data_IF_214201171471
#
_entry.id   IF_214201171471
#
_cell.length_a   1.000
_cell.length_b   1.000
_cell.length_c   1.000
_cell.angle_alpha   90.00
_cell.angle_beta   90.00
_cell.angle_gamma   90.00
#
_symmetry.space_group_name_H-M   'P 1'
#
loop_
_entity.id
_entity.type
_entity.pdbx_description
1 polymer ?
#
# COMPACT_ATOMS: atom_id res chain seq x y z
N UNK A 1 -0.54 -30.80 4.95
CA UNK A 1 -0.67 -29.27 4.40
C UNK A 1 -1.75 -28.09 5.11
N UNK A 2 -0.90 -27.80 5.48
CA UNK A 2 -2.23 -26.46 6.20
C UNK A 2 -2.86 -25.55 4.96
N UNK A 3 -3.83 -25.63 5.57
CA UNK A 3 -4.68 -25.25 4.73
C UNK A 3 -4.76 -23.18 4.52
N UNK A 4 -4.69 -23.04 3.38
CA UNK A 4 -4.84 -21.58 2.94
C UNK A 4 -5.65 -20.75 3.86
N UNK A 5 -5.41 -19.65 4.72
CA UNK A 5 -7.03 -19.32 5.62
C UNK A 5 -7.60 -18.07 4.29
N UNK A 6 -8.70 -18.48 4.28
CA UNK A 6 -9.85 -17.84 3.54
C UNK A 6 -9.96 -16.74 4.19
N UNK A 7 -9.19 -15.64 3.45
CA UNK A 7 -9.03 -14.04 4.59
C UNK A 7 -8.35 -13.83 2.58
N UNK A 8 -8.65 -12.29 3.11
CA UNK A 8 -8.07 -11.28 2.01
C UNK A 8 -7.75 -9.77 2.69
N UNK A 9 -7.33 -9.01 1.71
CA UNK A 9 -6.46 -7.73 2.61
C UNK A 9 -7.64 -7.14 2.96
N UNK A 10 -8.90 -7.18 2.49
CA UNK A 10 -10.22 -5.81 3.01
C UNK A 10 -10.49 -6.49 3.96
N UNK A 11 -10.16 -7.82 4.22
CA UNK A 11 -10.92 -8.53 5.32
C UNK A 11 -9.98 -8.69 6.80
N UNK A 12 -8.33 -7.86 6.20
CA UNK A 12 -7.85 -7.82 7.36
C UNK A 12 -8.01 -6.60 7.58
N UNK A 13 -8.23 -5.44 6.99
CA UNK A 13 -8.62 -3.87 7.06
C UNK A 13 -9.97 -3.72 7.92
N UNK A 14 -10.40 -4.54 7.73
CA UNK A 14 -12.05 -4.65 8.55
C UNK A 14 -11.80 -4.91 9.70
N UNK A 15 -11.02 -6.20 9.99
CA UNK A 15 -10.75 -6.96 11.38
C UNK A 15 -9.60 -5.93 11.90
N UNK A 16 -9.19 -4.55 11.58
CA UNK A 16 -8.76 -3.49 12.68
C UNK A 16 -9.57 -3.35 13.40
N UNK A 17 -11.46 -2.94 13.38
CA UNK A 17 -12.12 -2.94 13.93
C UNK A 17 -12.28 -4.08 15.10
N UNK A 18 -12.53 -5.27 15.21
CA UNK A 18 -12.13 -6.39 16.29
C UNK A 18 -12.06 -5.93 17.73
N UNK A 19 -12.71 -6.84 18.56
CA UNK A 19 -12.27 -6.96 19.74
C UNK A 19 -11.20 -6.25 20.26
N UNK A 20 -9.89 -6.27 20.04
CA UNK A 20 -8.51 -5.75 19.92
C UNK A 20 -8.25 -3.91 19.23
N UNK A 21 -9.54 -3.94 19.52
CA UNK A 21 -9.47 -1.76 18.70
C UNK A 21 -7.91 -1.11 19.53
N UNK A 22 -7.78 -1.70 20.61
CA UNK A 22 -6.94 -0.76 20.63
C UNK A 22 -5.64 -1.49 20.74
N UNK A 23 -5.29 -2.64 20.80
CA UNK A 23 -3.73 -2.70 20.26
C UNK A 23 -2.92 -2.20 20.04
N UNK A 24 -1.96 -1.97 19.94
CA UNK A 24 -0.99 -1.09 19.25
C UNK A 24 -0.76 -2.28 18.10
N UNK A 25 -0.48 -1.86 17.03
CA UNK A 25 -0.17 -2.79 15.21
C UNK A 25 0.93 -1.86 15.17
N UNK A 26 1.47 -0.70 14.83
CA UNK A 26 2.72 0.12 14.45
C UNK A 26 3.50 0.75 15.91
N UNK A 27 4.31 0.84 16.10
CA UNK A 27 5.58 1.99 16.22
C UNK A 27 6.00 2.71 15.12
N UNK A 28 5.96 4.03 15.07
CA UNK A 28 6.49 4.74 14.07
C UNK A 28 7.26 6.15 14.87
N UNK A 29 8.48 5.93 14.80
CA UNK A 29 9.06 7.08 16.07
C UNK A 29 8.52 6.98 17.14
N UNK A 30 8.38 7.92 18.03
CA UNK A 30 7.86 7.88 19.53
C UNK A 30 6.41 7.30 19.05
N UNK A 31 5.71 7.38 18.22
CA UNK A 31 3.84 7.18 17.73
C UNK A 31 3.68 5.63 18.17
N UNK A 32 2.88 5.55 18.78
CA UNK A 32 2.32 4.12 18.74
C UNK A 32 1.00 4.36 17.89
N UNK A 33 0.56 3.30 17.17
CA UNK A 33 -0.87 3.25 16.58
C UNK A 33 -1.15 2.54 16.40
N UNK A 34 -2.72 2.45 17.27
CA UNK A 34 -3.18 1.54 17.49
C UNK A 34 -4.08 1.21 16.11
N UNK A 35 -4.59 0.05 16.36
CA UNK A 35 -5.42 -0.63 15.20
C UNK A 35 -6.91 -0.40 14.84
N UNK A 36 -7.27 0.83 15.65
CA UNK A 36 -8.50 1.65 15.36
C UNK A 36 -7.69 3.01 14.67
N UNK A 37 -6.94 3.44 14.97
CA UNK A 37 -6.17 4.63 14.87
C UNK A 37 -6.01 4.40 13.32
N UNK A 38 -5.19 3.31 12.86
CA UNK A 38 -5.00 2.89 11.60
C UNK A 38 -6.24 2.67 11.11
N UNK A 39 -7.36 1.58 10.79
CA UNK A 39 -8.47 1.86 10.39
C UNK A 39 -8.68 3.33 10.24
N UNK A 40 -9.03 4.01 11.06
CA UNK A 40 -9.76 5.56 10.94
C UNK A 40 -8.96 6.13 9.67
N UNK A 41 -7.34 5.89 9.71
CA UNK A 41 -6.71 6.79 8.55
C UNK A 41 -6.56 6.12 7.78
N UNK A 42 -7.13 4.50 7.37
CA UNK A 42 -7.26 4.33 5.95
C UNK A 42 -8.90 4.67 5.57
N UNK A 43 -9.53 5.28 6.54
CA UNK A 43 -10.71 5.07 5.77
C UNK A 43 -11.00 6.87 5.13
N UNK A 44 -9.93 7.86 6.17
CA UNK A 44 -10.32 9.13 5.72
C UNK A 44 -9.24 9.20 4.27
N UNK A 45 -8.37 8.78 4.11
CA UNK A 45 -7.74 7.93 3.13
C UNK A 45 -8.78 8.36 1.62
N UNK A 46 -9.17 6.60 2.20
CA UNK A 46 -9.91 6.30 1.06
C UNK A 46 -10.89 7.24 0.66
N UNK A 47 -11.68 7.79 1.73
CA UNK A 47 -12.49 8.98 1.07
C UNK A 47 -12.15 10.09 0.89
N UNK A 48 -11.25 10.61 0.84
CA UNK A 48 -10.49 11.51 0.28
C UNK A 48 -10.24 11.40 -1.43
N UNK A 49 -9.56 9.88 -1.66
CA UNK A 49 -9.43 9.24 -3.17
C UNK A 49 -10.91 9.49 -3.57
N UNK A 50 -11.53 9.08 -3.26
CA UNK A 50 -12.65 8.74 -3.54
C UNK A 50 -13.62 10.24 -4.16
N UNK A 51 -13.04 11.45 -3.54
CA UNK A 51 -13.72 12.75 -3.61
C UNK A 51 -12.66 13.50 -4.73
N UNK A 52 -11.46 12.80 -5.07
CA UNK A 52 -10.42 12.82 -6.36
C UNK A 52 -10.97 12.36 -7.18
N UNK A 53 -11.85 11.38 -7.66
CA UNK A 53 -12.45 10.83 -8.48
C UNK A 53 -11.64 9.55 -8.76
N UNK A 54 -10.99 8.68 -7.89
CA UNK A 54 -10.56 7.83 -8.19
C UNK A 54 -11.15 6.83 -7.98
N UNK A 55 -11.09 5.67 -9.19
CA UNK A 55 -12.31 4.36 -8.79
C UNK A 55 -11.18 3.24 -9.30
N UNK A 56 -11.93 2.04 -9.04
CA UNK A 56 -11.23 0.59 -9.36
C UNK A 56 -11.27 0.43 -10.75
N UNK A 57 -10.22 0.02 -10.77
CA UNK A 57 -8.58 -0.41 -11.68
C UNK A 57 -7.75 0.75 -12.14
N UNK A 58 -8.25 2.30 -11.44
CA UNK A 58 -7.45 3.26 -11.79
C UNK A 58 -6.06 2.73 -10.91
N UNK A 59 -4.74 2.99 -11.88
CA UNK A 59 -3.63 2.71 -11.26
C UNK A 59 -2.74 4.25 -10.70
N UNK A 60 -2.03 3.62 -9.87
CA UNK A 60 -1.37 5.16 -8.91
C UNK A 60 0.15 4.45 -9.02
N UNK A 61 0.71 5.24 -9.39
CA UNK A 61 2.53 4.70 -8.95
C UNK A 61 2.78 5.74 -7.39
N UNK A 62 3.27 4.87 -7.00
CA UNK A 62 3.83 5.55 -5.42
C UNK A 62 5.59 5.82 -5.51
N UNK A 63 6.40 6.06 -5.50
CA UNK A 63 7.93 7.06 -4.65
C UNK A 63 7.37 7.42 -3.43
N UNK A 64 7.44 6.56 -2.51
CA UNK A 64 7.44 7.20 -1.19
C UNK A 64 8.40 6.17 -0.82
N UNK A 65 9.53 6.63 0.27
CA UNK A 65 9.95 6.19 0.99
C UNK A 65 8.93 5.36 2.09
N UNK A 66 9.44 4.10 2.96
CA UNK A 66 8.40 3.79 3.90
C UNK A 66 8.56 4.56 5.29
N UNK A 67 6.90 4.69 5.10
CA UNK A 67 6.18 5.65 5.83
C UNK A 67 5.00 5.31 6.20
N UNK A 68 4.50 5.57 7.35
CA UNK A 68 2.99 5.40 7.77
C UNK A 68 2.07 5.98 6.77
N UNK A 69 2.64 7.10 5.95
CA UNK A 69 1.38 7.95 5.18
C UNK A 69 1.48 6.41 3.71
N UNK A 70 2.33 6.41 3.20
CA UNK A 70 2.82 4.87 2.16
C UNK A 70 1.73 3.55 2.48
N UNK A 71 1.85 3.29 4.17
CA UNK A 71 1.25 2.39 4.02
C UNK A 71 -1.02 2.79 4.71
N UNK A 72 -0.81 3.88 4.62
CA UNK A 72 -2.16 4.21 4.61
C UNK A 72 -2.77 4.14 3.47
N UNK A 73 -1.76 4.75 2.38
CA UNK A 73 -2.42 4.57 1.06
C UNK A 73 -2.68 3.70 0.18
N UNK A 74 -1.56 3.03 0.41
CA UNK A 74 -1.64 1.22 0.54
C UNK A 74 -2.54 0.96 0.46
N UNK A 75 -3.33 0.48 1.68
CA UNK A 75 -4.29 -0.08 2.18
C UNK A 75 -5.78 0.59 1.27
N UNK A 76 -5.51 2.23 1.55
CA UNK A 76 -6.93 2.68 1.20
C UNK A 76 -7.04 2.34 -0.35
N UNK A 77 -5.87 2.46 -1.17
CA UNK A 77 -5.82 1.91 -2.87
C UNK A 77 -6.31 0.46 -2.18
N UNK A 78 -5.62 -0.57 -2.10
CA UNK A 78 -6.07 -1.79 -2.51
C UNK A 78 -7.77 -1.91 -1.85
N UNK A 79 -8.39 -0.90 -0.93
CA UNK A 79 -9.74 -1.38 -0.37
C UNK A 79 -10.60 -0.35 -1.80
N UNK A 80 -10.18 0.34 -2.23
CA UNK A 80 -11.05 1.05 -3.87
C UNK A 80 -10.75 0.39 -4.84
N UNK A 81 -9.91 -1.21 -4.92
CA UNK A 81 -9.42 -1.52 -6.17
C UNK A 81 -8.56 -0.74 -7.18
N UNK A 82 -7.95 0.14 -6.55
CA UNK A 82 -7.32 0.73 -7.05
C UNK A 82 -5.64 0.26 -7.16
N UNK A 83 -5.35 -0.31 -8.65
CA UNK A 83 -3.89 -0.80 -8.77
C UNK A 83 -3.00 -0.06 -8.36
N UNK A 84 -1.98 -0.71 -7.14
CA UNK A 84 -0.67 -0.22 -6.66
C UNK A 84 0.27 -0.08 -7.16
N UNK A 85 1.15 0.71 -7.93
CA UNK A 85 2.49 0.67 -8.53
C UNK A 85 3.97 1.12 -7.24
N UNK A 86 4.33 0.82 -6.53
CA UNK A 86 5.14 1.01 -5.94
C UNK A 86 6.29 0.98 -6.75
N UNK A 87 7.14 2.39 -6.66
CA UNK A 87 8.45 2.11 -6.89
C UNK A 87 9.39 2.90 -6.33
N UNK A 88 11.33 2.33 -6.18
CA UNK A 88 11.78 3.11 -5.26
C UNK A 88 11.93 4.24 -5.75
N UNK A 89 11.81 5.68 -4.24
CA UNK A 89 12.10 6.85 -4.62
C UNK A 89 13.51 7.43 -5.07
N UNK A 90 13.94 6.20 -5.07
CA UNK A 90 15.50 6.59 -5.40
C UNK A 90 15.41 6.28 -6.96
N UNK A 91 14.80 6.17 -7.39
CA UNK A 91 14.77 5.36 -9.08
C UNK A 91 14.41 7.01 -10.04
N UNK A 92 15.39 7.23 -11.19
CA UNK A 92 14.97 8.09 -12.12
C UNK A 92 15.81 8.03 -13.33
N UNK A 93 15.26 9.14 -14.12
CA UNK A 93 16.14 8.76 -15.54
C UNK A 93 14.80 8.30 -16.25
N UNK A 94 15.68 7.66 -17.58
CA UNK A 94 14.56 6.31 -18.25
C UNK A 94 14.16 5.30 -18.04
N UNK A 95 14.58 4.69 -16.96
CA UNK A 95 13.93 3.66 -16.22
C UNK A 95 13.00 4.20 -15.40
N UNK A 96 12.27 4.96 -15.06
CA UNK A 96 11.24 5.66 -14.09
C UNK A 96 10.03 5.77 -15.21
N UNK A 97 10.57 6.87 -15.93
CA UNK A 97 9.65 7.39 -16.99
C UNK A 97 9.37 6.21 -17.76
N UNK A 98 10.38 5.19 -17.92
CA UNK A 98 9.48 3.73 -19.05
C UNK A 98 8.50 3.27 -18.11
N UNK A 99 8.68 3.22 -16.92
CA UNK A 99 7.12 2.76 -15.91
C UNK A 99 6.22 3.54 -15.71
N UNK A 100 6.85 4.55 -16.12
CA UNK A 100 5.20 6.03 -15.66
C UNK A 100 4.39 6.06 -17.21
N UNK A 101 5.04 5.62 -18.32
CA UNK A 101 4.56 5.24 -19.37
C UNK A 101 3.78 4.25 -19.77
N UNK A 102 4.29 3.05 -19.18
CA UNK A 102 3.97 1.53 -19.61
C UNK A 102 2.73 1.42 -18.69
N UNK A 103 2.70 2.21 -17.20
CA UNK A 103 1.65 1.95 -16.27
C UNK A 103 0.46 2.89 -16.76
N UNK A 104 0.92 3.72 -17.38
CA UNK A 104 0.34 5.10 -17.50
C UNK A 104 -0.84 5.38 -16.33
N UNK A 105 -0.37 6.04 -14.85
CA UNK A 105 -1.21 5.84 -13.85
C UNK A 105 -2.15 7.14 -14.15
N UNK A 106 -3.23 7.49 -12.87
CA UNK A 106 -4.07 8.68 -12.99
C UNK A 106 -3.60 9.33 -11.94
N UNK A 107 -2.52 8.37 -10.91
CA UNK A 107 -1.88 9.85 -9.87
C UNK A 107 -0.59 9.31 -9.49
N UNK A 108 0.22 10.14 -9.34
CA UNK A 108 1.64 9.80 -9.18
C UNK A 108 2.17 10.41 -8.09
N UNK A 109 2.21 9.55 -6.71
CA UNK A 109 2.38 9.88 -4.94
C UNK A 109 3.79 9.76 -4.87
N UNK A 110 4.52 11.30 -4.13
CA UNK A 110 5.53 10.99 -4.01
C UNK A 110 5.66 12.49 -3.08
N UNK A 111 6.40 12.67 -2.57
CA UNK A 111 6.91 13.93 -1.57
C UNK A 111 7.76 15.06 -2.53
N UNK A 112 8.53 15.13 -3.80
CA UNK A 112 8.99 16.03 -4.00
C UNK A 112 8.51 15.56 -5.77
N UNK A 113 9.15 16.58 -6.54
CA UNK A 113 8.91 16.27 -8.21
C UNK A 113 9.81 16.36 -8.64
N UNK A 114 11.33 16.05 -7.99
CA UNK A 114 12.45 16.44 -8.22
C UNK A 114 13.16 15.62 -9.43
N UNK A 115 12.45 14.55 -9.38
CA UNK A 115 12.35 13.01 -10.22
C UNK A 115 12.05 12.49 -11.38
N UNK A 116 11.09 13.97 -11.48
CA UNK A 116 9.80 13.80 -12.28
C UNK A 116 10.19 14.81 -13.93
N UNK A 117 10.19 14.09 -15.00
CA UNK A 117 9.89 14.92 -15.94
C UNK A 117 8.53 15.89 -16.07
N UNK A 118 8.51 16.95 -16.23
CA UNK A 118 7.64 18.20 -16.28
C UNK A 118 6.34 17.56 -17.05
N UNK A 119 6.29 16.93 -18.33
CA UNK A 119 5.21 16.27 -18.76
C UNK A 119 4.34 15.17 -18.13
N UNK A 120 4.76 14.47 -16.40
CA UNK A 120 4.25 13.86 -15.76
C UNK A 120 3.52 14.76 -14.24
N UNK A 121 3.66 16.35 -14.38
CA UNK A 121 3.45 17.16 -13.18
C UNK A 121 2.08 17.14 -12.86
N UNK A 122 0.53 17.22 -14.37
CA UNK A 122 -0.43 17.30 -14.18
C UNK A 122 -1.00 16.17 -13.05
N UNK A 123 0.02 14.62 -13.24
CA UNK A 123 -0.22 13.46 -12.10
C UNK A 123 0.51 13.39 -10.86
N UNK A 124 0.93 14.48 -10.89
CA UNK A 124 1.40 14.51 -9.54
C UNK A 124 0.57 15.11 -8.38
N UNK A 125 0.30 14.17 -7.36
CA UNK A 125 -0.06 14.43 -5.81
C UNK A 125 1.13 14.15 -4.60
N UNK A 126 1.58 15.43 -3.95
CA UNK A 126 2.55 15.42 -3.18
C UNK A 126 1.77 14.99 -1.73
N UNK A 127 2.36 14.00 -1.44
CA UNK A 127 2.63 13.80 -0.23
C UNK A 127 2.61 14.34 0.78
N UNK A 128 1.65 15.02 2.11
CA UNK A 128 1.81 15.40 2.74
C UNK A 128 2.33 14.45 4.34
N UNK A 129 2.88 14.79 5.55
CA UNK A 129 2.59 14.42 6.66
C UNK A 129 1.52 13.93 7.23
N UNK A 130 1.06 13.13 7.46
CA UNK A 130 -0.57 13.25 8.31
C UNK A 130 -1.47 13.19 6.59
N UNK A 131 -1.13 12.99 5.85
CA UNK A 131 -1.82 13.14 4.54
C UNK A 131 -3.34 14.05 4.51
N UNK A 132 -2.90 15.15 5.21
CA UNK A 132 -4.11 15.88 5.01
C UNK A 132 -4.19 16.93 3.78
N UNK A 133 -3.87 16.58 2.61
CA UNK A 133 -4.24 16.88 1.60
C UNK A 133 -4.87 15.86 0.71
N UNK A 134 -4.85 15.09 1.24
CA UNK A 134 -5.77 13.46 0.66
C UNK A 134 -6.99 12.85 1.28
N UNK A 135 -6.72 13.07 2.97
CA UNK A 135 -7.51 12.53 3.71
C UNK A 135 -8.84 13.58 3.70
N UNK A 136 -10.12 13.11 3.78
CA UNK A 136 -11.22 13.55 4.05
C UNK A 136 -11.81 12.98 5.37
N UNK A 137 -13.01 14.22 6.04
CA UNK A 137 -14.16 13.30 7.14
C UNK A 137 -14.98 12.28 6.46
N UNK A 138 -14.93 11.59 7.06
CA UNK A 138 -15.49 10.10 6.73
C UNK A 138 -17.52 10.26 6.85
N UNK A 139 -17.91 11.51 6.29
CA UNK A 139 -19.52 11.30 6.36
C UNK A 139 -20.10 10.34 4.79
N UNK A 140 -20.58 9.22 5.76
CA UNK A 140 -22.06 8.46 4.82
C UNK A 140 -21.55 8.06 3.55
N UNK A 141 -20.43 8.12 3.20
CA UNK A 141 -19.85 7.20 2.15
C UNK A 141 -19.87 5.51 2.24
N UNK A 142 -21.07 4.48 1.60
CA UNK A 142 -21.36 3.56 1.21
C UNK A 142 -20.03 2.83 1.49
N UNK A 143 -19.64 2.19 2.46
CA UNK A 143 -17.91 1.65 2.66
C UNK A 143 -17.70 0.10 1.33
N UNK A 144 -18.41 -0.17 0.49
CA UNK A 144 -18.00 -0.90 -0.45
C UNK A 144 -16.79 -1.38 -0.78
N UNK A 145 -15.98 -2.44 -0.49
CA UNK A 145 -14.56 -2.91 -0.13
C UNK A 145 -14.81 -3.74 -2.10
N UNK A 146 -13.58 -3.50 -2.88
CA UNK A 146 -13.63 -4.01 -3.82
C UNK A 146 -12.94 -5.43 -3.72
N UNK A 147 -13.41 -6.11 -5.13
CA UNK A 147 -12.95 -7.74 -4.76
C UNK A 147 -11.18 -7.70 -5.50
N UNK A 148 -11.63 -7.08 -6.60
CA UNK A 148 -9.85 -7.32 -7.10
C UNK A 148 -8.50 -6.83 -6.69
N UNK A 149 -8.20 -6.96 -5.89
CA UNK A 149 -7.10 -6.39 -5.44
C UNK A 149 -5.84 -6.58 -6.16
N UNK A 150 -4.89 -5.53 -6.49
CA UNK A 150 -3.67 -5.85 -7.23
C UNK A 150 -2.56 -4.84 -7.37
N UNK A 151 -1.05 -5.86 -7.07
CA UNK A 151 -0.11 -4.75 -7.12
C UNK A 151 0.57 -4.73 -8.39
N UNK A 152 1.51 -3.99 -8.77
CA UNK A 152 2.22 -4.24 -9.88
C UNK A 152 3.99 -3.92 -9.68
N UNK A 153 4.68 -5.48 -9.43
CA UNK A 153 5.60 -4.69 -8.74
C UNK A 153 7.17 -5.11 -10.05
N UNK A 154 7.98 -3.94 -9.98
CA UNK A 154 8.82 -3.92 -10.75
C UNK A 154 10.19 -4.49 -10.82
N UNK A 155 10.61 -5.43 -11.48
CA UNK A 155 11.65 -5.90 -11.09
C UNK A 155 12.94 -5.02 -11.77
N UNK A 156 14.24 -4.95 -10.89
CA UNK A 156 15.37 -4.48 -11.35
C UNK A 156 15.49 -4.02 -12.70
N UNK A 157 15.66 -4.69 -13.60
CA UNK A 157 15.76 -5.02 -15.03
C UNK A 157 17.37 -4.46 -15.56
N UNK A 158 18.05 -5.84 -14.59
CA UNK A 158 19.62 -6.04 -14.91
C UNK A 158 19.92 -6.56 -16.35
N UNK A 159 19.11 -7.20 -17.35
CA UNK A 159 19.16 -7.47 -18.64
C UNK A 159 18.17 -7.30 -19.49
N UNK A 160 17.48 -6.04 -19.38
CA UNK A 160 16.55 -5.45 -20.49
C UNK A 160 15.77 -4.50 -19.73
N UNK A 161 14.20 -4.14 -20.32
CA UNK A 161 13.67 -3.09 -19.35
C UNK A 161 12.61 -3.92 -18.22
N UNK A 162 12.85 -2.53 -17.42
CA UNK A 162 11.99 -3.23 -16.54
C UNK A 162 10.73 -3.79 -16.19
N UNK A 163 10.13 -5.44 -16.31
CA UNK A 163 8.77 -5.85 -16.56
C UNK A 163 8.79 -5.56 -15.28
N UNK A 164 6.86 -5.63 -14.99
CA UNK A 164 5.65 -5.54 -14.32
C UNK A 164 5.34 -6.84 -13.83
N UNK A 165 5.25 -7.30 -12.88
CA UNK A 165 4.66 -8.60 -12.32
C UNK A 165 3.56 -8.00 -11.14
N UNK A 166 2.38 -9.10 -12.05
CA UNK A 166 0.94 -8.56 -11.27
C UNK A 166 0.97 -9.36 -10.22
N UNK A 167 0.51 -8.79 -9.19
CA UNK A 167 0.53 -9.65 -7.37
C UNK A 167 -0.87 -9.29 -7.25
N UNK A 168 -1.71 -10.38 -7.16
CA UNK A 168 -3.06 -10.53 -7.10
C UNK A 168 -3.33 -10.21 -5.18
N UNK A 169 -4.54 -9.88 -4.40
CA UNK A 169 -4.37 -10.53 -3.41
C UNK A 169 -4.38 -11.37 -2.68
N UNK A 170 -4.65 -12.66 -3.21
CA UNK A 170 -4.18 -14.25 -3.01
C UNK A 170 -2.96 -14.62 -3.00
N UNK A 171 -2.11 -14.06 -3.84
CA UNK A 171 -0.30 -13.70 -3.93
C UNK A 171 0.01 -13.36 -2.57
N UNK A 172 -0.52 -12.00 -2.08
CA UNK A 172 0.47 -11.55 -0.95
C UNK A 172 -1.02 -12.01 0.16
N UNK A 173 -1.42 -12.64 0.00
CA UNK A 173 -2.19 -13.50 1.62
C UNK A 173 -1.16 -14.89 1.63
N UNK A 174 -0.69 -15.09 0.34
CA UNK A 174 -0.25 -16.61 0.44
C UNK A 174 1.07 -16.44 0.85
N UNK A 175 2.04 -15.50 0.16
CA UNK A 175 3.14 -15.30 0.57
C UNK A 175 3.30 -14.94 2.19
N UNK A 176 2.58 -13.75 2.54
CA UNK A 176 2.62 -13.74 4.17
C UNK A 176 2.30 -14.70 4.79
N UNK A 177 1.13 -15.91 4.59
CA UNK A 177 1.02 -16.74 5.30
C UNK A 177 2.62 -17.73 5.51
N UNK A 178 2.61 -17.96 4.30
CA UNK A 178 4.10 -19.42 4.07
C UNK A 178 5.35 -18.41 5.35
N UNK A 179 5.48 -16.51 4.79
CA UNK A 179 6.62 -16.84 5.62
C UNK A 179 6.13 -16.44 7.19
N UNK A 180 4.81 -16.52 7.73
CA UNK A 180 4.26 -16.48 9.14
C UNK A 180 4.29 -18.18 9.62
N UNK A 181 4.05 -18.73 8.52
CA UNK A 181 4.40 -20.80 9.19
C UNK A 181 6.20 -20.38 9.16
N UNK A 182 6.95 -20.66 8.29
CA UNK A 182 8.14 -20.99 8.19
C UNK A 182 9.11 -19.88 9.36
N UNK A 183 8.64 -19.05 9.53
CA UNK A 183 9.52 -18.48 10.40
C UNK A 183 8.62 -18.48 12.01
N UNK A 184 7.67 -19.11 12.38
CA UNK A 184 6.85 -19.41 13.68
C UNK A 184 6.37 -18.58 13.96
N UNK A 185 6.16 -17.32 13.11
CA UNK A 185 5.72 -16.14 13.65
C UNK A 185 4.02 -16.07 14.42
N UNK A 186 4.93 -15.54 15.73
CA UNK A 186 3.44 -15.46 17.35
C UNK A 186 2.87 -14.14 16.97
N UNK A 187 1.41 -13.78 17.40
CA UNK A 187 0.30 -12.58 17.77
C UNK A 187 1.51 -11.37 18.37
N UNK A 188 2.47 -11.96 19.51
CA UNK A 188 3.08 -11.14 20.44
C UNK A 188 4.46 -10.66 19.81
N UNK A 189 4.65 -10.79 18.70
CA UNK A 189 6.11 -10.87 18.06
C UNK A 189 6.20 -9.34 17.36
N UNK A 190 7.43 -8.79 17.00
CA UNK A 190 7.57 -7.25 16.64
C UNK A 190 8.56 -7.53 15.63
N UNK A 191 7.82 -6.60 14.25
CA UNK A 191 9.02 -6.84 13.28
C UNK A 191 9.29 -5.31 13.47
N UNK A 192 10.48 -5.44 12.53
CA UNK A 192 10.89 -4.02 12.02
C UNK A 192 11.00 -4.21 10.78
N UNK A 193 9.79 -3.07 9.89
CA UNK A 193 9.73 -2.95 8.34
C UNK A 193 11.10 -2.33 7.70
N UNK A 194 12.32 -2.92 7.80
CA UNK A 194 13.52 -2.78 7.05
C UNK A 194 13.97 -2.67 6.11
N UNK A 195 12.79 -3.44 5.03
CA UNK A 195 12.71 -3.59 3.75
C UNK A 195 11.62 -2.68 3.19
N UNK A 196 11.73 -2.22 1.65
CA UNK A 196 11.13 -1.08 0.81
C UNK A 196 9.98 -1.55 0.68
N UNK A 197 8.98 -1.29 0.70
CA UNK A 197 7.66 -1.54 0.24
C UNK A 197 7.40 -1.54 -0.92
N UNK A 198 8.68 -1.29 -1.60
CA UNK A 198 8.41 -0.97 -2.83
C UNK A 198 8.84 -2.24 -3.73
N UNK A 199 8.95 -3.44 -2.73
CA UNK A 199 9.45 -4.77 -2.83
C UNK A 199 8.65 -5.86 -2.45
N UNK A 200 8.34 -6.99 -3.10
CA UNK A 200 7.41 -8.01 -2.84
C UNK A 200 7.43 -8.14 -1.24
N UNK A 201 9.14 -8.08 -0.28
CA UNK A 201 8.91 -8.71 0.87
C UNK A 201 8.43 -7.77 1.76
N UNK A 202 8.84 -6.27 1.41
CA UNK A 202 8.75 -5.33 2.19
C UNK A 202 6.44 -5.38 2.62
N UNK A 203 6.28 -5.65 1.65
CA UNK A 203 4.65 -5.48 1.29
C UNK A 203 4.05 -7.24 2.10
N UNK A 204 4.94 -8.00 1.86
CA UNK A 204 5.02 -9.44 2.43
C UNK A 204 4.77 -9.33 4.35
N UNK A 205 5.58 -8.49 4.68
CA UNK A 205 6.06 -8.14 6.52
C UNK A 205 4.43 -7.50 6.71
N UNK A 206 4.05 -6.61 6.15
CA UNK A 206 3.36 -5.50 6.07
C UNK A 206 1.79 -6.68 6.33
N UNK A 207 1.69 -7.29 5.01
CA UNK A 207 0.75 -7.87 5.62
C UNK A 207 0.83 -9.00 6.56
N UNK A 208 1.87 -9.77 6.58
CA UNK A 208 2.03 -10.12 8.16
C UNK A 208 1.58 -10.03 9.37
N UNK A 209 2.10 -8.57 9.32
CA UNK A 209 1.66 -7.96 10.71
C UNK A 209 -0.39 -7.60 11.02
N UNK A 210 -0.63 -7.80 9.46
CA UNK A 210 -1.85 -7.22 9.26
C UNK A 210 -2.75 -8.52 9.74
N UNK A 211 -2.20 -9.83 9.80
CA UNK A 211 -2.72 -11.27 9.85
C UNK A 211 -2.27 -11.69 11.60
N UNK A 212 -1.09 -11.08 11.88
CA UNK A 212 -1.16 -11.61 13.72
C UNK A 212 -2.37 -10.61 14.34
#
# INVERSE_FOLDING_TARGET
MQKLPNVSVNKLIKNLLGKEKKKIIFFYGNKKISRFELYNKILKARTGLLKKGFKNKDKVVCLLDNSYEQIILFLACLSLGIVWVPIEPKRKGIGLNYIIQLVNPKAIFTRTKKNLEKKFNKKVIIVNKDLKNISQSTHNYNLKFEKNIKCILFTSGTTGPPKGVIVSDKMLIASAYATGIACDIKNKDRFLLWESLSHIGGIEVLILCLMA
#
